data_IF_518112314000
#
_entry.id   IF_518112314000
#
_cell.length_a   1.000
_cell.length_b   1.000
_cell.length_c   1.000
_cell.angle_alpha   90.00
_cell.angle_beta   90.00
_cell.angle_gamma   90.00
#
_symmetry.space_group_name_H-M   'P 1'
#
loop_
_entity.id
_entity.type
_entity.pdbx_description
1 polymer ?
#
# COMPACT_ATOMS: atom_id res chain seq x y z
N UNK A 1 -29.90 12.85 62.35
CA UNK A 1 -29.07 13.46 60.94
C UNK A 1 -28.28 13.01 59.91
N UNK A 2 -27.47 11.90 60.52
CA UNK A 2 -26.78 10.78 59.59
C UNK A 2 -27.96 10.16 58.59
N UNK A 3 -28.67 9.44 59.05
CA UNK A 3 -29.75 8.51 58.38
C UNK A 3 -30.61 9.01 56.88
N UNK A 4 -30.74 10.59 57.22
CA UNK A 4 -31.59 11.08 56.08
C UNK A 4 -30.55 12.00 55.08
N UNK A 5 -29.43 12.14 55.15
CA UNK A 5 -28.70 12.81 54.69
C UNK A 5 -28.06 11.43 53.54
N UNK A 6 -27.83 10.02 54.20
CA UNK A 6 -27.76 8.99 53.53
C UNK A 6 -28.75 8.46 52.96
N UNK A 7 -30.02 8.49 52.95
CA UNK A 7 -31.32 8.49 52.48
C UNK A 7 -31.08 9.72 50.84
N UNK A 8 -31.05 10.69 51.56
CA UNK A 8 -31.11 12.08 50.26
C UNK A 8 -29.91 11.76 49.48
N UNK A 9 -28.87 11.37 49.56
CA UNK A 9 -27.36 11.24 48.62
C UNK A 9 -27.92 9.43 47.66
N UNK A 10 -28.03 8.41 48.18
CA UNK A 10 -29.22 7.75 47.61
C UNK A 10 -30.01 7.69 46.42
N UNK A 11 -31.00 8.35 46.88
CA UNK A 11 -31.78 9.40 46.38
C UNK A 11 -31.31 10.26 45.17
N UNK A 12 -30.16 11.28 45.17
CA UNK A 12 -29.64 11.89 44.36
C UNK A 12 -28.23 10.80 42.88
N UNK A 13 -27.97 9.81 44.02
CA UNK A 13 -27.03 8.89 43.32
C UNK A 13 -27.93 7.88 42.18
N UNK A 14 -29.35 7.54 42.59
CA UNK A 14 -30.34 7.14 41.59
C UNK A 14 -30.89 7.54 40.85
N UNK A 15 -31.01 8.94 40.74
CA UNK A 15 -31.23 9.91 39.70
C UNK A 15 -30.31 10.24 38.84
N UNK A 16 -29.61 10.78 39.76
CA UNK A 16 -28.08 11.13 38.38
C UNK A 16 -27.13 10.00 37.79
N UNK A 17 -26.74 9.05 38.85
CA UNK A 17 -26.20 7.80 38.45
C UNK A 17 -26.42 7.34 37.03
N UNK A 18 -27.76 7.09 36.69
CA UNK A 18 -28.06 6.86 35.02
C UNK A 18 -27.30 7.86 33.70
N UNK A 19 -27.33 9.03 34.32
CA UNK A 19 -27.79 9.88 33.54
C UNK A 19 -25.78 10.32 33.50
N UNK A 20 -24.77 10.31 34.54
CA UNK A 20 -23.44 10.52 34.39
C UNK A 20 -23.08 9.15 33.81
N UNK A 21 -23.48 7.69 33.53
CA UNK A 21 -23.23 6.55 32.86
C UNK A 21 -23.51 6.70 31.76
N UNK A 22 -24.65 7.24 31.17
CA UNK A 22 -24.83 7.08 29.72
C UNK A 22 -24.10 8.55 29.24
N UNK A 23 -23.62 9.38 30.01
CA UNK A 23 -22.84 10.85 29.50
C UNK A 23 -21.65 10.23 29.27
N UNK A 24 -21.08 9.54 30.69
CA UNK A 24 -20.00 8.72 30.26
C UNK A 24 -19.86 7.68 29.27
N UNK A 25 -20.69 7.02 29.12
CA UNK A 25 -20.69 5.94 27.85
C UNK A 25 -20.76 6.97 26.39
N UNK A 26 -21.22 8.13 25.90
CA UNK A 26 -21.60 8.35 25.34
C UNK A 26 -20.19 9.22 24.80
N UNK A 27 -19.32 9.86 25.51
CA UNK A 27 -17.87 10.27 25.73
C UNK A 27 -16.94 9.13 25.03
N UNK A 28 -16.85 8.21 25.84
CA UNK A 28 -16.21 7.07 25.43
C UNK A 28 -16.20 6.44 24.48
N UNK A 29 -17.56 6.55 24.17
CA UNK A 29 -17.84 5.72 22.45
C UNK A 29 -17.69 6.70 21.19
N UNK A 30 -17.86 7.76 21.51
CA UNK A 30 -17.42 9.10 20.95
C UNK A 30 -16.06 9.14 20.62
N UNK A 31 -15.25 9.06 21.81
CA UNK A 31 -13.44 8.94 21.46
C UNK A 31 -13.22 7.53 21.04
N UNK A 32 -14.02 6.79 21.42
CA UNK A 32 -13.81 5.13 20.71
C UNK A 32 -14.40 5.61 18.59
N UNK A 33 -14.70 6.17 18.71
CA UNK A 33 -14.89 6.62 17.42
C UNK A 33 -14.02 7.64 16.63
N UNK A 34 -13.60 8.50 17.27
CA UNK A 34 -12.57 9.42 17.43
C UNK A 34 -11.27 8.64 16.53
N UNK A 35 -11.04 7.49 17.53
CA UNK A 35 -9.38 6.89 17.31
C UNK A 35 -9.82 6.14 16.06
N UNK A 36 -10.99 4.90 16.18
CA UNK A 36 -11.25 3.59 15.06
C UNK A 36 -11.47 4.32 14.11
N UNK A 37 -12.26 5.56 13.72
CA UNK A 37 -12.99 5.90 12.38
C UNK A 37 -11.63 5.65 11.28
N UNK A 38 -10.41 7.04 11.61
CA UNK A 38 -9.53 7.85 11.19
C UNK A 38 -8.51 6.11 11.09
N UNK A 39 -8.19 5.25 11.90
CA UNK A 39 -7.54 4.48 11.81
C UNK A 39 -8.40 3.12 10.74
N UNK A 40 -9.28 3.02 10.69
CA UNK A 40 -10.01 2.37 9.80
C UNK A 40 -9.75 3.01 8.42
N UNK A 41 -10.08 4.38 8.08
CA UNK A 41 -10.12 5.10 6.97
C UNK A 41 -8.43 5.00 6.49
N UNK A 42 -8.06 5.07 7.66
CA UNK A 42 -6.04 4.92 6.86
C UNK A 42 -5.63 3.40 6.72
N UNK A 43 -6.65 2.18 6.94
CA UNK A 43 -5.88 0.91 6.63
C UNK A 43 -6.79 0.87 5.27
N UNK A 44 -7.76 1.38 5.36
CA UNK A 44 -8.71 0.95 3.62
C UNK A 44 -7.77 1.49 2.88
N UNK A 45 -7.54 2.94 3.01
CA UNK A 45 -6.53 3.53 1.95
C UNK A 45 -5.12 2.76 1.89
N UNK A 46 -5.06 2.54 2.52
CA UNK A 46 -3.22 1.53 2.25
C UNK A 46 -3.80 0.34 1.82
N UNK A 47 -4.18 0.02 1.77
CA UNK A 47 -5.22 -1.33 1.38
C UNK A 47 -5.19 -1.03 -0.25
N UNK A 48 -6.17 0.31 -0.03
CA UNK A 48 -5.97 0.85 -2.32
C UNK A 48 -4.86 0.72 -2.49
N UNK A 49 -3.82 1.51 -2.09
CA UNK A 49 -2.83 1.93 -2.58
C UNK A 49 -1.87 0.57 -2.74
N UNK A 50 -1.82 -0.23 -1.56
CA UNK A 50 -1.08 -1.64 -1.93
C UNK A 50 -1.62 -2.36 -3.29
N UNK A 51 -2.90 -2.55 -3.44
CA UNK A 51 -3.87 -2.91 -4.37
C UNK A 51 -3.57 -2.29 -5.62
N UNK A 52 -2.87 -1.39 -5.74
CA UNK A 52 -3.61 -0.39 -6.74
C UNK A 52 -1.62 -0.30 -7.47
N UNK A 53 -0.99 -0.48 -6.17
CA UNK A 53 0.33 0.13 -6.82
C UNK A 53 1.87 -1.48 -6.84
N UNK A 54 1.28 -2.21 -6.01
CA UNK A 54 2.13 -3.51 -5.44
C UNK A 54 2.43 -4.04 -6.58
N UNK A 55 3.49 -4.56 -7.13
CA UNK A 55 3.62 -5.64 -8.25
C UNK A 55 3.17 -6.99 -7.69
N UNK A 56 2.36 -7.67 -8.47
CA UNK A 56 2.14 -9.48 -8.51
C UNK A 56 2.68 -9.85 -8.85
N UNK A 57 2.76 -9.53 -10.81
CA UNK A 57 2.82 -10.77 -11.67
C UNK A 57 3.10 -9.92 -12.94
N UNK A 58 3.78 -10.88 -13.79
CA UNK A 58 4.13 -10.95 -15.27
C UNK A 58 3.32 -11.51 -15.73
N UNK A 59 2.80 -10.92 -16.99
CA UNK A 59 1.67 -11.84 -17.99
C UNK A 59 1.99 -11.36 -19.62
N UNK A 60 2.21 -12.55 -20.26
CA UNK A 60 1.51 -12.36 -22.08
C UNK A 60 0.38 -11.70 -22.07
N UNK A 61 -0.16 -10.45 -22.20
CA UNK A 61 -1.30 -10.08 -23.02
C UNK A 61 -1.13 -9.39 -24.55
N UNK A 62 -2.14 -10.56 -25.26
CA UNK A 62 -1.97 -9.95 -26.96
C UNK A 62 -0.82 -9.77 -27.55
N UNK A 63 0.28 -10.66 -27.45
CA UNK A 63 1.99 -10.48 -27.78
C UNK A 63 2.54 -9.59 -27.58
N UNK A 64 2.16 -8.46 -25.65
CA UNK A 64 2.91 -7.50 -25.26
C UNK A 64 2.70 -8.40 -23.62
N UNK A 65 4.33 -7.88 -22.99
CA UNK A 65 4.16 -8.09 -21.42
C UNK A 65 3.62 -7.25 -20.58
N UNK A 66 2.52 -7.64 -20.20
CA UNK A 66 1.58 -6.91 -18.82
C UNK A 66 2.22 -7.29 -17.60
N UNK A 67 2.64 -5.80 -17.07
CA UNK A 67 3.40 -5.87 -15.72
C UNK A 67 2.14 -5.62 -15.01
N UNK A 68 1.88 -6.41 -14.18
CA UNK A 68 0.59 -6.32 -13.13
C UNK A 68 0.67 -6.03 -11.70
N UNK A 69 -0.15 -5.37 -11.40
CA UNK A 69 -0.74 -5.13 -9.84
C UNK A 69 -1.72 -6.13 -9.56
N UNK A 70 -2.53 -6.34 -8.78
CA UNK A 70 -3.78 -7.49 -8.10
C UNK A 70 -5.01 -6.92 -9.25
N UNK A 71 -4.58 -4.87 -8.82
CA UNK A 71 -6.11 -4.41 -9.64
C UNK A 71 -5.91 -3.90 -11.22
N UNK A 72 -4.69 -4.48 -11.35
CA UNK A 72 -4.40 -3.26 -13.10
C UNK A 72 -3.03 -4.25 -13.55
N UNK A 73 -3.02 -3.63 -15.06
CA UNK A 73 -1.41 -4.66 -15.21
C UNK A 73 -1.42 -3.30 -16.88
N UNK A 74 0.33 -3.08 -16.75
CA UNK A 74 0.84 -2.05 -17.72
C UNK A 74 0.81 -2.93 -18.59
N UNK A 75 0.92 -2.05 -20.27
CA UNK A 75 0.89 -2.74 -21.23
C UNK A 75 2.56 -2.40 -21.55
N UNK A 76 3.47 -3.11 -21.52
CA UNK A 76 4.97 -3.41 -21.92
C UNK A 76 5.26 -3.85 -23.27
N UNK A 77 6.12 -3.09 -24.62
CA UNK A 77 6.42 -3.93 -25.31
C UNK A 77 8.02 -4.08 -25.34
N UNK A 78 8.26 -5.20 -24.98
CA UNK A 78 9.77 -5.23 -25.27
C UNK A 78 10.46 -5.42 -26.72
N UNK A 79 11.35 -4.44 -26.67
CA UNK A 79 11.82 -4.69 -28.35
C UNK A 79 13.61 -5.01 -28.27
N UNK A 80 14.50 -4.42 -27.35
CA UNK A 80 15.55 -4.77 -27.30
C UNK A 80 16.25 -5.35 -26.21
N UNK A 81 16.88 -6.65 -25.95
CA UNK A 81 17.28 -7.00 -25.12
C UNK A 81 19.00 -6.54 -25.03
N UNK A 82 19.11 -5.76 -23.64
CA UNK A 82 20.11 -4.92 -23.06
C UNK A 82 21.05 -5.83 -22.13
N UNK A 83 20.62 -6.74 -22.07
CA UNK A 83 21.34 -7.83 -21.11
C UNK A 83 20.90 -8.20 -19.56
N UNK A 84 21.33 -8.66 -18.70
CA UNK A 84 20.87 -8.97 -17.20
C UNK A 84 22.21 -8.71 -16.23
N UNK A 85 21.67 -7.60 -15.37
CA UNK A 85 22.53 -7.56 -14.47
C UNK A 85 22.06 -8.26 -12.76
N UNK A 86 23.15 -8.25 -11.73
CA UNK A 86 22.68 -8.94 -10.50
C UNK A 86 22.59 -7.85 -9.21
N UNK A 87 21.78 -7.23 -8.67
CA UNK A 87 21.62 -6.18 -7.74
C UNK A 87 21.21 -6.63 -6.49
N UNK A 88 19.83 -7.84 -6.46
CA UNK A 88 18.99 -7.72 -5.87
C UNK A 88 18.05 -7.47 -6.00
N UNK A 89 17.08 -6.75 -4.84
CA UNK A 89 15.45 -6.06 -4.97
C UNK A 89 15.81 -4.82 -5.38
N UNK A 90 16.85 -4.34 -5.75
CA UNK A 90 16.85 -2.91 -6.45
C UNK A 90 18.12 -3.19 -7.60
N UNK A 91 18.26 -2.70 -8.55
CA UNK A 91 18.78 -3.02 -9.93
C UNK A 91 20.50 -2.48 -9.23
N UNK A 92 21.29 -2.91 -9.56
CA UNK A 92 22.59 -2.02 -9.31
C UNK A 92 23.07 -0.97 -9.62
N UNK A 93 23.39 0.03 -8.88
CA UNK A 93 23.95 1.57 -9.08
C UNK A 93 22.37 2.43 -9.53
N UNK A 94 21.36 1.74 -8.94
CA UNK A 94 19.90 2.25 -9.54
C UNK A 94 19.21 3.24 -7.88
N UNK A 95 20.15 3.18 -6.73
CA UNK A 95 19.16 3.50 -5.42
C UNK A 95 18.23 4.59 -5.86
N UNK A 96 18.38 5.35 -6.68
CA UNK A 96 17.41 6.37 -7.49
C UNK A 96 16.06 6.26 -7.43
N UNK A 97 15.61 4.87 -7.92
CA UNK A 97 14.81 4.59 -7.91
C UNK A 97 13.48 4.16 -6.52
N UNK A 98 13.90 4.43 -5.75
CA UNK A 98 13.44 4.44 -4.49
C UNK A 98 12.85 6.14 -4.01
N UNK A 99 12.90 6.87 -4.79
CA UNK A 99 12.62 8.14 -4.98
C UNK A 99 11.26 8.65 -6.11
N UNK A 100 11.63 7.62 -7.20
CA UNK A 100 10.53 8.33 -8.24
C UNK A 100 9.05 7.81 -7.99
N UNK A 101 8.33 7.80 -9.01
CA UNK A 101 7.16 7.36 -8.42
C UNK A 101 6.61 6.35 -8.89
N UNK A 102 5.97 5.46 -7.55
CA UNK A 102 5.09 4.29 -7.75
C UNK A 102 5.52 3.85 -6.34
N UNK A 103 5.54 2.50 -6.11
CA UNK A 103 5.90 1.38 -5.16
C UNK A 103 7.19 0.74 -4.84
N UNK A 104 7.85 0.24 -3.84
CA UNK A 104 9.01 0.26 -3.36
C UNK A 104 9.05 -0.77 -2.25
N UNK A 105 8.24 -1.49 -1.72
CA UNK A 105 8.08 -1.78 -0.07
C UNK A 105 7.29 -3.25 -0.33
N UNK A 106 7.54 -3.70 0.56
CA UNK A 106 8.94 -4.51 1.14
C UNK A 106 9.76 -5.52 0.23
N UNK A 107 9.14 -5.92 -0.75
CA UNK A 107 9.96 -7.54 -1.28
C UNK A 107 9.81 -6.76 -3.01
N UNK A 108 9.20 -5.91 -3.40
CA UNK A 108 8.15 -5.79 -4.87
C UNK A 108 8.67 -3.74 -5.22
N UNK A 109 9.25 -4.10 -6.58
CA UNK A 109 9.36 -2.94 -7.19
C UNK A 109 8.75 -2.39 -8.22
N UNK A 110 7.71 -1.34 -8.44
CA UNK A 110 7.47 -0.16 -9.40
C UNK A 110 7.61 0.60 -9.22
N UNK A 111 8.81 1.25 -10.49
CA UNK A 111 8.67 2.88 -10.14
C UNK A 111 9.03 3.66 -11.87
N UNK A 112 8.45 4.06 -11.90
CA UNK A 112 8.50 5.47 -13.08
C UNK A 112 9.42 6.21 -12.52
N UNK A 113 10.36 6.53 -13.58
CA UNK A 113 11.73 7.31 -13.29
C UNK A 113 11.48 8.31 -14.54
N UNK A 114 10.73 8.83 -15.43
CA UNK A 114 10.86 9.10 -16.87
C UNK A 114 10.86 8.27 -17.61
N UNK A 115 11.92 7.94 -17.82
CA UNK A 115 12.51 7.92 -19.30
C UNK A 115 12.80 6.29 -19.12
N UNK A 116 13.29 6.39 -17.43
CA UNK A 116 13.57 4.26 -17.01
C UNK A 116 12.25 3.96 -16.42
N UNK A 117 11.71 2.15 -16.28
CA UNK A 117 10.89 1.94 -15.61
C UNK A 117 11.31 0.46 -15.15
N UNK A 118 10.73 0.76 -13.96
CA UNK A 118 11.40 -0.82 -13.05
C UNK A 118 10.47 -1.32 -11.93
N UNK A 119 10.71 -2.38 -12.74
CA UNK A 119 9.67 -4.11 -12.29
C UNK A 119 10.02 -4.76 -11.69
N UNK A 120 9.34 -4.92 -10.24
CA UNK A 120 9.83 -6.89 -9.75
C UNK A 120 9.12 -7.01 -8.79
N UNK A 121 8.66 -8.66 -9.40
CA UNK A 121 7.36 -8.99 -8.25
C UNK A 121 7.86 -9.84 -7.45
N UNK A 122 7.33 -10.26 -6.62
CA UNK A 122 7.79 -11.29 -5.49
C UNK A 122 8.66 -12.66 -5.89
N UNK A 123 8.43 -12.88 -7.07
CA UNK A 123 9.44 -13.95 -7.29
C UNK A 123 10.92 -13.42 -8.12
N UNK A 124 11.24 -11.96 -7.64
CA UNK A 124 12.66 -11.75 -7.99
C UNK A 124 13.67 -12.35 -6.84
N UNK A 125 14.76 -12.48 -7.87
CA UNK A 125 15.41 -13.28 -7.22
C UNK A 125 17.05 -12.66 -7.16
N UNK A 126 16.82 -10.98 -7.86
CA UNK A 126 17.68 -10.31 -7.84
C UNK A 126 18.54 -10.05 -9.08
N UNK A 127 18.10 -11.00 -10.25
CA UNK A 127 18.55 -10.97 -11.74
C UNK A 127 17.65 -9.75 -12.43
N UNK A 128 17.81 -8.74 -12.76
CA UNK A 128 17.27 -7.78 -13.38
C UNK A 128 17.63 -7.48 -15.04
N UNK A 129 17.12 -8.16 -16.02
CA UNK A 129 16.53 -8.30 -17.36
C UNK A 129 16.67 -6.65 -17.69
N UNK A 130 16.98 -5.90 -18.20
CA UNK A 130 18.01 -4.66 -19.02
C UNK A 130 16.78 -4.55 -20.78
N UNK A 131 16.01 -4.37 -20.73
CA UNK A 131 15.42 -4.06 -22.24
C UNK A 131 15.05 -2.20 -22.68
N UNK A 132 15.20 -2.07 -24.00
CA UNK A 132 14.21 -0.91 -24.06
C UNK A 132 13.13 -1.54 -24.91
N UNK A 133 12.23 -0.54 -24.80
CA UNK A 133 10.90 -1.06 -25.37
C UNK A 133 10.00 0.20 -24.95
N UNK A 134 8.52 -0.21 -25.05
CA UNK A 134 7.44 1.22 -24.56
C UNK A 134 6.85 0.67 -23.23
N UNK A 135 6.29 1.35 -22.44
CA UNK A 135 5.18 1.19 -21.22
C UNK A 135 4.33 1.85 -21.42
N UNK A 136 2.64 1.67 -21.73
CA UNK A 136 1.96 2.07 -21.64
C UNK A 136 1.88 3.46 -23.07
N UNK A 137 2.71 2.75 -24.16
CA UNK A 137 3.23 3.58 -25.56
C UNK A 137 4.18 4.24 -25.19
N UNK A 138 5.03 4.35 -24.02
CA UNK A 138 6.29 5.59 -24.22
C UNK A 138 7.07 4.63 -23.80
N UNK A 139 8.16 5.60 -24.78
CA UNK A 139 9.67 4.77 -24.82
C UNK A 139 10.26 4.82 -23.83
N UNK A 140 10.46 3.64 -23.49
CA UNK A 140 11.56 3.84 -21.83
C UNK A 140 12.72 2.55 -22.12
N UNK A 141 13.40 3.05 -21.05
CA UNK A 141 14.33 1.88 -20.60
C UNK A 141 14.04 0.74 -19.66
N UNK A 142 13.41 -0.15 -19.39
CA UNK A 142 12.69 -1.45 -19.04
C UNK A 142 12.89 -2.04 -18.21
N UNK A 143 13.48 -2.27 -16.89
CA UNK A 143 14.04 -3.06 -16.48
C UNK A 143 13.05 -4.14 -15.10
N UNK A 144 13.12 -5.19 -15.72
CA UNK A 144 12.36 -6.53 -15.23
C UNK A 144 12.92 -6.90 -14.00
N UNK A 145 12.35 -7.82 -13.43
CA UNK A 145 13.07 -8.92 -12.64
C UNK A 145 12.03 -9.77 -11.81
N UNK A 146 11.67 -11.06 -12.05
CA UNK A 146 10.96 -12.22 -11.60
C UNK A 146 9.73 -11.89 -12.14
N UNK A 147 9.70 -11.58 -13.64
CA UNK A 147 8.95 -11.80 -14.63
C UNK A 147 9.50 -13.00 -15.92
N UNK A 148 10.28 -13.85 -15.38
CA UNK A 148 10.84 -15.00 -16.44
C UNK A 148 9.61 -15.99 -16.39
N UNK A 149 9.98 -16.28 -17.86
CA UNK A 149 8.40 -17.44 -18.29
C UNK A 149 9.03 -18.77 -17.45
#
# INVERSE_FOLDING_TARGET
MLRGLAVRLFELLAIFGPLVTVLLASYYAGYLIHILAPLLFALFVATLIVLWFMPSSCRFLEGRLGLCTPVRCKRAELREFEGEVKGGRIPPGKTYVLFCFGWRFPTTLFSDCGKEFFFSTPSCDGRWEKWRGTVDGKEKEIWICGCRR
#
